data_IF_304648382896
#
_entry.id   IF_304648382896
#
_cell.length_a   1.000
_cell.length_b   1.000
_cell.length_c   1.000
_cell.angle_alpha   90.00
_cell.angle_beta   90.00
_cell.angle_gamma   90.00
#
_symmetry.space_group_name_H-M   'P 1'
#
loop_
_entity.id
_entity.type
_entity.pdbx_description
1 polymer ?
#
# COMPACT_ATOMS: atom_id res chain seq x y z
N UNK A 1 1.87 -15.48 -29.91
CA UNK A 1 1.10 -14.72 -28.58
C UNK A 1 -0.24 -13.34 -29.47
N UNK A 2 -0.75 -12.89 -29.29
CA UNK A 2 -1.66 -11.86 -29.74
C UNK A 2 -1.02 -10.67 -29.16
N UNK A 3 -1.38 -9.81 -29.63
CA UNK A 3 -0.64 -8.14 -29.47
C UNK A 3 -1.21 -7.43 -28.62
N UNK A 4 -2.68 -7.52 -27.89
CA UNK A 4 -3.39 -7.82 -26.93
C UNK A 4 -2.62 -8.21 -25.73
N UNK A 5 -2.14 -9.74 -25.66
CA UNK A 5 -1.57 -10.52 -24.35
C UNK A 5 -0.24 -10.20 -23.99
N UNK A 6 0.60 -9.79 -25.21
CA UNK A 6 1.58 -8.97 -24.74
C UNK A 6 2.00 -7.88 -24.30
N UNK A 7 0.87 -6.71 -24.88
CA UNK A 7 0.69 -5.72 -23.73
C UNK A 7 0.09 -6.38 -22.66
N UNK A 8 -0.57 -6.82 -22.05
CA UNK A 8 -0.89 -7.44 -20.83
C UNK A 8 0.29 -7.90 -20.14
N UNK A 9 0.79 -8.43 -20.79
CA UNK A 9 2.19 -8.63 -19.98
C UNK A 9 3.05 -7.76 -19.62
N UNK A 10 3.22 -7.02 -20.33
CA UNK A 10 4.39 -5.72 -21.40
C UNK A 10 3.39 -5.36 -19.15
N UNK A 11 2.26 -4.43 -18.97
CA UNK A 11 1.31 -4.05 -18.64
C UNK A 11 1.57 -4.27 -16.85
N UNK A 12 1.37 -5.72 -16.65
CA UNK A 12 1.13 -6.64 -15.51
C UNK A 12 2.72 -6.48 -14.79
N UNK A 13 3.99 -6.59 -16.13
CA UNK A 13 5.61 -6.78 -15.29
C UNK A 13 5.67 -5.00 -14.94
N UNK A 14 4.87 -4.05 -15.03
CA UNK A 14 5.57 -2.93 -15.06
C UNK A 14 4.58 -2.74 -13.37
N UNK A 15 3.04 -3.00 -13.57
CA UNK A 15 2.43 -2.65 -12.36
C UNK A 15 1.77 -4.01 -11.82
N UNK A 16 2.71 -4.91 -11.42
CA UNK A 16 2.02 -6.28 -10.70
C UNK A 16 0.66 -5.88 -9.38
N UNK A 17 -0.05 -6.62 -9.77
CA UNK A 17 -1.07 -6.20 -8.61
C UNK A 17 -2.43 -5.23 -9.38
N UNK A 18 -2.27 -4.95 -10.31
CA UNK A 18 -3.35 -3.90 -10.55
C UNK A 18 -4.50 -4.74 -10.97
N UNK A 19 -5.81 -4.21 -10.81
CA UNK A 19 -6.80 -4.60 -11.55
C UNK A 19 -7.48 -4.36 -12.51
N UNK A 20 -8.07 -5.31 -12.83
CA UNK A 20 -8.47 -4.88 -14.37
C UNK A 20 -9.32 -3.02 -14.78
N UNK A 21 -9.73 -2.40 -14.04
CA UNK A 21 -10.43 -1.49 -14.16
C UNK A 21 -9.28 -0.53 -14.11
N UNK A 22 -8.37 -0.46 -13.38
CA UNK A 22 -6.87 0.22 -13.17
C UNK A 22 -6.06 0.09 -14.33
N UNK A 23 -6.17 -1.51 -15.30
CA UNK A 23 -5.37 -1.56 -16.00
C UNK A 23 -6.13 -0.87 -17.41
N UNK A 24 -7.37 -0.75 -17.43
CA UNK A 24 -7.99 -0.43 -18.62
C UNK A 24 -7.65 1.27 -18.61
N UNK A 25 -7.97 2.16 -17.50
CA UNK A 25 -7.26 3.52 -16.88
C UNK A 25 -6.57 3.75 -17.61
N UNK A 26 -5.20 3.07 -16.94
CA UNK A 26 -3.85 3.26 -16.89
C UNK A 26 -3.23 2.71 -18.37
N UNK A 27 -3.95 1.53 -19.49
CA UNK A 27 -3.04 1.69 -20.43
C UNK A 27 -4.11 2.43 -21.63
N UNK A 28 -5.56 2.91 -21.60
CA UNK A 28 -6.10 3.71 -22.57
C UNK A 28 -6.87 2.89 -23.42
N UNK A 29 -7.46 1.55 -22.39
CA UNK A 29 -8.01 0.03 -23.32
C UNK A 29 -9.58 0.49 -23.08
N UNK A 30 -10.29 0.03 -23.83
CA UNK A 30 -11.56 0.09 -23.23
C UNK A 30 -11.82 -1.60 -22.35
N UNK A 31 -12.41 -1.38 -21.14
CA UNK A 31 -13.16 -2.00 -20.25
C UNK A 31 -13.07 -3.63 -20.60
N UNK A 32 -13.85 -3.88 -22.01
CA UNK A 32 -13.86 -5.27 -22.24
C UNK A 32 -11.98 -5.76 -23.28
N UNK A 33 -11.78 -4.91 -23.26
CA UNK A 33 -10.31 -4.98 -23.92
C UNK A 33 -9.23 -5.62 -22.71
N UNK A 34 -9.29 -4.84 -21.80
CA UNK A 34 -8.38 -4.70 -20.63
C UNK A 34 -8.94 -6.27 -20.20
N UNK A 35 -10.27 -6.68 -19.80
CA UNK A 35 -10.94 -7.81 -19.52
C UNK A 35 -10.58 -9.17 -20.09
N UNK A 36 -10.90 -9.07 -21.26
CA UNK A 36 -10.23 -9.81 -22.07
C UNK A 36 -9.02 -10.46 -22.00
N UNK A 37 -8.22 -9.22 -21.93
CA UNK A 37 -6.45 -9.69 -22.60
C UNK A 37 -6.15 -10.47 -20.87
N UNK A 38 -6.12 -9.67 -20.18
CA UNK A 38 -6.21 -10.11 -18.25
C UNK A 38 -6.46 -11.54 -18.42
N UNK A 39 -8.16 -12.03 -18.65
CA UNK A 39 -8.44 -13.04 -18.60
C UNK A 39 -7.98 -14.55 -19.71
N UNK A 40 -7.38 -13.56 -20.67
CA UNK A 40 -6.49 -14.93 -21.84
C UNK A 40 -5.44 -14.79 -20.62
N UNK A 41 -4.35 -13.71 -19.99
CA UNK A 41 -3.28 -14.64 -19.57
C UNK A 41 -3.71 -15.59 -18.45
N UNK A 42 -4.62 -15.37 -17.47
CA UNK A 42 -5.36 -16.22 -16.55
C UNK A 42 -5.76 -17.74 -16.90
N UNK A 43 -6.29 -17.50 -18.25
CA UNK A 43 -6.53 -19.00 -18.73
C UNK A 43 -5.20 -19.69 -19.59
N UNK A 44 -4.23 -18.97 -20.07
CA UNK A 44 -3.00 -19.74 -20.46
C UNK A 44 -1.88 -19.69 -19.26
N UNK A 45 -2.28 -19.54 -17.84
CA UNK A 45 -1.28 -19.83 -17.01
C UNK A 45 -0.35 -18.78 -16.65
N UNK A 46 -0.02 -17.76 -17.58
CA UNK A 46 0.71 -16.81 -17.51
C UNK A 46 0.53 -15.53 -16.42
N UNK A 47 -0.69 -15.62 -16.21
CA UNK A 47 -0.93 -14.89 -15.08
C UNK A 47 -1.81 -15.01 -13.68
N UNK A 48 -2.06 -14.94 -13.10
CA UNK A 48 -2.85 -15.16 -11.42
C UNK A 48 -3.41 -14.22 -10.70
N UNK A 49 -4.44 -14.19 -10.12
CA UNK A 49 -5.27 -12.90 -9.26
C UNK A 49 -5.31 -13.34 -7.97
N UNK A 50 -5.17 -12.43 -7.12
CA UNK A 50 -5.30 -12.75 -5.40
C UNK A 50 -6.73 -11.74 -5.25
N UNK A 51 -7.61 -12.48 -4.49
CA UNK A 51 -9.08 -11.21 -3.60
C UNK A 51 -8.46 -10.10 -2.87
N UNK A 52 -8.97 -8.86 -2.87
CA UNK A 52 -8.62 -7.71 -2.40
C UNK A 52 -9.38 -6.88 -1.61
N UNK A 53 -9.53 -6.45 -0.61
CA UNK A 53 -10.39 -5.66 -0.03
C UNK A 53 -9.85 -5.16 1.01
N UNK A 54 -9.76 -3.56 1.17
CA UNK A 54 -9.93 -2.78 2.48
C UNK A 54 -11.40 -2.53 2.82
N UNK A 55 -10.79 -1.48 3.80
CA UNK A 55 -12.08 -0.61 4.22
C UNK A 55 -12.42 0.29 3.05
N UNK A 56 -10.90 1.00 3.06
CA UNK A 56 -10.90 2.15 1.45
C UNK A 56 -11.56 2.10 -0.07
N UNK A 57 -11.11 0.18 -0.57
CA UNK A 57 -10.77 -0.21 -1.37
C UNK A 57 -12.45 -1.15 -1.75
N UNK A 58 -13.29 -1.27 -2.43
CA UNK A 58 -14.05 -2.41 -2.76
C UNK A 58 -13.11 -2.99 -3.03
N UNK A 59 -14.06 -4.53 -2.82
CA UNK A 59 -13.69 -6.02 -3.21
C UNK A 59 -13.22 -6.34 -4.82
N UNK A 60 -11.79 -5.73 -5.13
CA UNK A 60 -11.18 -6.35 -6.45
C UNK A 60 -10.39 -7.99 -6.48
N UNK A 61 -10.48 -8.51 -7.74
CA UNK A 61 -9.26 -9.25 -8.24
C UNK A 61 -7.81 -8.72 -8.53
N UNK A 62 -6.84 -8.46 -8.11
CA UNK A 62 -5.65 -7.90 -8.12
C UNK A 62 -4.53 -9.08 -8.53
N UNK A 63 -3.81 -8.58 -9.56
CA UNK A 63 -3.50 -9.85 -11.01
C UNK A 63 -1.63 -9.68 -10.64
N UNK A 64 -0.81 -10.58 -11.25
CA UNK A 64 0.28 -10.58 -10.82
C UNK A 64 1.15 -11.34 -12.15
N UNK A 65 1.81 -11.67 -12.79
CA UNK A 65 2.83 -12.98 -13.72
C UNK A 65 3.06 -13.60 -12.81
N UNK A 66 2.93 -14.81 -13.41
CA UNK A 66 3.66 -16.17 -13.06
C UNK A 66 5.12 -16.18 -13.49
N UNK A 67 5.51 -17.54 -12.81
CA UNK A 67 7.33 -17.63 -13.37
C UNK A 67 7.06 -17.93 -14.68
N UNK A 68 5.83 -18.43 -15.24
CA UNK A 68 5.90 -18.61 -17.00
C UNK A 68 5.49 -17.42 -17.81
N UNK A 69 4.71 -16.67 -17.06
CA UNK A 69 4.46 -15.12 -17.76
C UNK A 69 5.53 -14.65 -17.93
N UNK A 70 6.13 -14.51 -16.55
CA UNK A 70 7.96 -13.79 -16.66
C UNK A 70 8.84 -14.35 -17.46
N UNK A 71 9.20 -15.50 -17.96
CA UNK A 71 10.15 -16.18 -18.84
C UNK A 71 9.34 -15.80 -20.30
N UNK A 72 8.02 -16.17 -20.56
CA UNK A 72 7.62 -15.66 -21.75
C UNK A 72 7.68 -14.36 -21.98
N UNK A 73 7.34 -13.19 -21.26
CA UNK A 73 7.68 -11.91 -21.69
C UNK A 73 9.15 -11.51 -21.92
N UNK A 74 10.39 -12.11 -20.95
CA UNK A 74 11.26 -12.33 -21.54
C UNK A 74 11.94 -12.72 -22.62
N UNK A 75 11.31 -14.01 -23.27
CA UNK A 75 12.01 -14.15 -24.40
C UNK A 75 11.10 -12.97 -25.75
N UNK A 76 9.87 -12.90 -25.32
CA UNK A 76 8.86 -11.89 -26.62
C UNK A 76 9.97 -10.26 -26.48
N UNK A 77 10.21 -10.05 -25.43
CA UNK A 77 11.23 -8.74 -25.33
C UNK A 77 12.63 -9.11 -25.93
N UNK A 78 13.25 -10.02 -26.23
CA UNK A 78 14.73 -10.61 -26.39
C UNK A 78 15.22 -9.82 -25.47
N UNK A 79 15.43 -10.20 -24.02
CA UNK A 79 15.90 -10.10 -22.91
C UNK A 79 15.68 -11.24 -21.92
N UNK A 80 17.20 -11.52 -21.27
CA UNK A 80 16.98 -12.50 -20.10
C UNK A 80 16.47 -11.99 -19.04
N UNK A 81 16.32 -13.27 -18.59
CA UNK A 81 14.73 -13.46 -17.14
C UNK A 81 15.69 -12.58 -16.03
N UNK A 82 16.90 -12.80 -15.88
CA UNK A 82 17.37 -12.19 -14.90
C UNK A 82 17.79 -10.46 -15.02
N UNK A 83 17.57 -10.22 -16.34
CA UNK A 83 17.55 -8.43 -16.61
C UNK A 83 16.23 -8.26 -16.52
N UNK A 84 14.95 -8.85 -17.09
CA UNK A 84 13.59 -8.52 -16.66
C UNK A 84 13.34 -8.46 -14.75
N UNK A 85 13.61 -9.54 -14.12
CA UNK A 85 13.65 -9.29 -12.68
C UNK A 85 14.22 -8.29 -11.82
N UNK A 86 15.24 -7.86 -12.72
CA UNK A 86 16.22 -6.33 -12.01
C UNK A 86 15.65 -5.25 -12.51
N UNK A 87 15.27 -5.03 -13.18
CA UNK A 87 14.73 -3.65 -14.25
C UNK A 87 13.29 -3.70 -13.87
N UNK A 88 12.31 -4.15 -13.57
CA UNK A 88 11.04 -4.86 -12.97
C UNK A 88 10.31 -5.15 -11.34
N UNK A 89 8.83 -4.76 -11.50
CA UNK A 89 8.55 -5.04 -9.93
C UNK A 89 8.10 -6.72 -10.27
N UNK A 90 8.29 -7.64 -10.65
CA UNK A 90 8.09 -8.95 -11.17
C UNK A 90 8.86 -10.62 -10.39
N UNK A 91 9.99 -10.21 -9.78
CA UNK A 91 10.56 -10.68 -8.63
C UNK A 91 9.85 -11.33 -7.75
N UNK A 92 10.02 -12.52 -6.63
CA UNK A 92 9.47 -12.87 -6.04
C UNK A 92 9.49 -12.51 -4.79
N UNK A 93 10.77 -11.36 -4.65
CA UNK A 93 10.85 -10.47 -3.36
C UNK A 93 10.35 -9.25 -3.81
N UNK A 94 10.08 -8.70 -4.75
CA UNK A 94 8.76 -7.65 -5.18
C UNK A 94 7.60 -8.03 -5.10
N UNK A 95 6.93 -9.07 -5.52
CA UNK A 95 5.73 -9.47 -5.11
C UNK A 95 5.79 -9.77 -3.52
N UNK A 96 6.45 -10.60 -2.57
CA UNK A 96 6.37 -10.41 -1.35
C UNK A 96 6.15 -9.20 -1.13
N UNK A 97 6.67 -7.92 -1.03
CA UNK A 97 6.99 -6.52 -0.68
C UNK A 97 5.37 -5.89 -0.86
N UNK A 98 4.68 -6.10 -2.01
CA UNK A 98 3.35 -5.67 -2.70
C UNK A 98 2.56 -6.31 -1.59
N UNK A 99 2.36 -7.37 -1.85
CA UNK A 99 1.72 -8.08 -1.21
C UNK A 99 1.44 -7.91 0.62
N UNK A 100 2.54 -7.34 1.28
CA UNK A 100 2.81 -6.58 2.60
C UNK A 100 2.29 -5.95 2.67
N UNK A 101 2.34 -4.78 1.70
CA UNK A 101 1.92 -3.12 1.55
C UNK A 101 0.18 -3.34 0.08
N UNK A 102 0.11 -4.29 0.39
CA UNK A 102 -1.33 -4.64 -1.05
C UNK A 102 -2.44 -3.76 -1.00
N UNK A 103 -2.86 -3.19 0.53
CA UNK A 103 -3.70 -1.92 0.51
C UNK A 103 -3.33 -0.43 0.41
N UNK A 104 -2.25 -0.20 0.00
CA UNK A 104 -1.17 0.93 0.12
C UNK A 104 -0.74 0.93 -1.36
N UNK A 105 -0.32 -0.12 -2.46
CA UNK A 105 -0.65 -0.29 -3.24
C UNK A 105 -1.52 -0.51 -3.94
N UNK A 106 -2.54 -0.78 -3.61
CA UNK A 106 -4.05 -0.31 -4.45
C UNK A 106 -4.20 1.19 -3.74
N UNK A 107 -4.31 1.80 -3.22
CA UNK A 107 -4.36 3.33 -3.03
C UNK A 107 -3.76 3.72 -4.11
N UNK A 108 -2.33 3.96 -4.55
CA UNK A 108 -1.79 4.44 -5.48
C UNK A 108 -2.29 3.85 -6.78
N UNK A 109 -2.59 3.00 -7.06
CA UNK A 109 -3.28 2.57 -8.65
C UNK A 109 -4.85 3.30 -8.70
N UNK A 110 -5.44 3.64 -7.38
CA UNK A 110 -6.19 4.37 -7.54
C UNK A 110 -5.94 5.41 -7.96
N UNK A 111 -5.36 6.37 -7.12
CA UNK A 111 -4.63 7.41 -7.24
C UNK A 111 -4.06 8.08 -9.08
N UNK A 112 -3.75 6.60 -9.14
CA UNK A 112 -3.01 6.43 -10.63
C UNK A 112 -4.09 6.62 -11.77
N UNK A 113 -5.32 6.12 -11.52
CA UNK A 113 -6.21 5.78 -12.24
C UNK A 113 -7.20 7.19 -12.49
N UNK A 114 -7.16 7.65 -11.04
CA UNK A 114 -8.09 9.31 -11.39
C UNK A 114 -6.94 10.05 -11.89
N UNK A 115 -5.44 9.86 -12.24
CA UNK A 115 -5.07 10.99 -12.47
C UNK A 115 -4.79 10.86 -14.17
N UNK A 116 -5.20 9.36 -14.47
CA UNK A 116 -5.27 9.11 -15.99
C UNK A 116 -6.10 10.10 -16.39
N UNK A 117 -7.57 9.98 -16.04
CA UNK A 117 -8.58 10.95 -16.77
C UNK A 117 -8.39 12.48 -16.98
N UNK A 118 -7.09 13.33 -15.63
CA UNK A 118 -6.98 14.49 -16.27
C UNK A 118 -5.45 14.27 -16.82
N UNK A 119 -4.69 13.54 -17.08
CA UNK A 119 -3.37 13.78 -17.85
C UNK A 119 -3.01 11.83 -18.75
N UNK A 120 -3.25 11.85 -19.31
CA UNK A 120 -3.05 10.75 -20.18
C UNK A 120 -1.84 10.29 -21.22
N UNK A 121 -0.68 10.02 -21.45
CA UNK A 121 -0.32 8.49 -21.01
C UNK A 121 0.35 8.95 -19.39
N UNK A 122 0.09 7.62 -18.75
CA UNK A 122 0.54 8.08 -17.15
C UNK A 122 1.57 6.74 -17.29
N UNK A 123 3.04 7.05 -16.54
CA UNK A 123 4.08 6.32 -16.75
C UNK A 123 4.49 6.15 -14.86
N UNK A 124 4.12 4.53 -14.19
CA UNK A 124 3.80 4.33 -12.88
C UNK A 124 5.47 3.23 -12.37
N UNK A 125 6.37 3.97 -11.65
CA UNK A 125 7.06 3.42 -10.81
C UNK A 125 6.74 3.16 -9.67
N UNK A 126 6.81 1.95 -8.74
CA UNK A 126 6.77 1.39 -7.28
C UNK A 126 8.11 1.42 -6.98
N UNK A 127 8.29 1.74 -5.78
CA UNK A 127 9.53 1.78 -5.18
C UNK A 127 9.56 1.03 -3.68
N UNK A 128 10.87 0.49 -3.50
CA UNK A 128 10.97 -0.29 -2.54
C UNK A 128 11.61 -0.58 -0.90
N UNK A 129 12.69 0.59 -1.38
CA UNK A 129 13.63 1.19 -0.69
C UNK A 129 13.84 3.18 -0.67
N UNK A 130 13.18 3.08 -2.02
CA UNK A 130 13.45 4.85 -1.79
C UNK A 130 12.28 5.76 -0.84
N UNK A 131 12.92 7.05 -0.21
CA UNK A 131 11.71 7.47 0.69
C UNK A 131 10.16 7.64 -0.29
N UNK A 132 9.91 7.85 -1.13
CA UNK A 132 8.96 7.57 -1.64
C UNK A 132 7.80 6.26 -2.06
N UNK A 133 6.94 5.89 -2.41
CA UNK A 133 5.66 4.90 -2.52
C UNK A 133 6.11 4.34 -3.82
N UNK A 134 5.76 5.57 -4.24
CA UNK A 134 5.21 5.59 -6.12
C UNK A 134 6.07 6.84 -6.56
N UNK A 135 6.63 7.18 -7.92
CA UNK A 135 6.48 8.13 -8.72
C UNK A 135 5.45 7.95 -10.25
N UNK A 136 4.60 9.02 -10.76
CA UNK A 136 4.08 8.87 -11.85
C UNK A 136 4.86 9.86 -12.63
N UNK A 137 5.10 9.47 -13.83
CA UNK A 137 5.30 11.06 -14.41
C UNK A 137 4.25 10.77 -15.74
N UNK A 138 3.73 12.23 -15.89
CA UNK A 138 2.80 12.26 -16.47
C UNK A 138 3.10 12.82 -18.36
N UNK A 139 2.55 13.17 -19.40
CA UNK A 139 2.87 13.35 -20.72
C UNK A 139 3.59 14.09 -21.23
N UNK A 140 4.12 15.20 -20.12
CA UNK A 140 4.93 16.46 -19.96
C UNK A 140 5.95 16.23 -19.36
N UNK A 141 6.24 15.51 -18.79
CA UNK A 141 8.07 14.97 -18.20
C UNK A 141 7.84 15.54 -16.99
N UNK A 142 6.53 15.90 -15.97
CA UNK A 142 6.54 16.40 -15.21
C UNK A 142 6.54 14.84 -14.23
N UNK A 143 6.74 14.94 -13.03
CA UNK A 143 6.85 13.60 -12.23
C UNK A 143 6.65 14.47 -10.88
N UNK A 144 5.31 13.23 -10.61
CA UNK A 144 4.93 13.49 -9.01
C UNK A 144 4.93 12.18 -8.43
N UNK A 145 5.70 12.49 -7.08
CA UNK A 145 6.08 11.66 -6.28
C UNK A 145 4.87 11.23 -4.85
N UNK A 146 5.15 9.97 -4.72
CA UNK A 146 3.56 9.84 -4.25
C UNK A 146 4.27 9.59 -2.53
N UNK A 147 3.81 10.09 -1.37
CA UNK A 147 4.11 9.22 -0.13
C UNK A 147 2.94 8.97 0.37
N UNK A 148 2.77 7.97 1.38
CA UNK A 148 1.76 7.50 2.16
C UNK A 148 2.67 7.59 3.81
N UNK A 149 1.27 7.66 4.79
CA UNK A 149 1.86 7.40 5.64
C UNK A 149 0.44 6.83 6.48
N UNK A 150 1.17 5.51 6.74
CA UNK A 150 0.12 4.91 7.35
C UNK A 150 -0.01 5.02 9.04
N UNK A 151 -0.66 4.53 9.65
CA UNK A 151 -0.68 4.44 10.99
C UNK A 151 0.15 4.47 11.91
N UNK A 152 0.96 3.05 12.02
CA UNK A 152 1.98 2.47 12.59
C UNK A 152 3.30 3.62 12.80
N UNK A 153 3.25 4.37 11.33
CA UNK A 153 4.50 5.26 11.31
C UNK A 153 4.43 6.26 12.33
N UNK A 154 6.01 6.17 13.87
CA UNK A 154 5.87 7.22 14.09
C UNK A 154 5.73 8.45 13.94
N UNK A 155 5.97 9.64 14.60
CA UNK A 155 6.56 10.94 14.23
C UNK A 155 7.70 11.18 13.68
N UNK A 156 8.82 10.37 14.68
CA UNK A 156 10.11 10.59 14.60
C UNK A 156 10.20 9.66 13.14
N UNK A 157 9.69 8.69 12.58
CA UNK A 157 9.87 7.87 11.72
C UNK A 157 9.29 8.73 9.95
N UNK A 158 8.46 9.33 10.17
CA UNK A 158 8.29 10.21 9.78
C UNK A 158 8.63 11.31 9.03
N UNK A 159 9.07 12.13 10.15
CA UNK A 159 9.95 13.10 9.28
C UNK A 159 11.15 13.16 9.03
N UNK A 160 12.01 11.85 9.72
CA UNK A 160 13.37 11.44 9.05
C UNK A 160 13.09 11.02 7.66
N UNK A 161 11.67 10.61 6.91
CA UNK A 161 11.24 10.31 5.61
C UNK A 161 11.05 10.91 4.90
N UNK A 162 10.38 12.50 5.40
CA UNK A 162 10.46 13.22 5.15
C UNK A 162 12.08 14.68 4.94
N UNK A 163 12.95 14.21 5.80
CA UNK A 163 14.09 14.83 5.81
C UNK A 163 14.89 14.30 4.55
N UNK A 164 14.79 12.59 4.61
CA UNK A 164 14.98 11.81 3.15
C UNK A 164 14.88 12.46 1.71
N UNK A 165 13.70 12.63 1.70
CA UNK A 165 12.99 13.42 0.25
C UNK A 165 14.01 14.73 -0.10
N UNK A 166 14.17 14.93 0.83
CA UNK A 166 14.88 16.40 0.53
C UNK A 166 16.48 16.36 -0.35
N UNK A 167 16.97 14.87 -0.14
CA UNK A 167 18.03 14.41 -0.98
C UNK A 167 18.00 13.62 -1.92
N UNK A 168 16.31 13.49 -2.56
CA UNK A 168 16.76 13.29 -3.59
C UNK A 168 16.46 13.96 -5.30
N UNK A 169 17.09 13.42 -6.22
CA UNK A 169 16.58 14.08 -7.52
C UNK A 169 14.76 14.86 -7.49
N UNK A 170 15.05 16.60 -7.14
CA UNK A 170 13.58 16.55 -7.20
C UNK A 170 12.39 16.60 -8.06
N UNK A 171 10.99 15.80 -7.48
CA UNK A 171 9.75 15.87 -8.52
C UNK A 171 9.49 17.10 -8.80
N UNK A 172 8.64 17.15 -9.50
CA UNK A 172 7.79 18.56 -9.97
C UNK A 172 6.58 18.68 -8.51
N UNK A 173 6.28 17.65 -7.97
CA UNK A 173 5.45 18.00 -6.69
C UNK A 173 5.65 16.49 -5.94
N UNK A 174 4.94 16.69 -5.03
CA UNK A 174 4.68 15.57 -3.82
C UNK A 174 3.48 15.42 -3.43
N UNK A 175 3.00 14.59 -3.92
CA UNK A 175 1.30 13.72 -2.80
C UNK A 175 1.59 13.24 -1.74
N UNK A 176 1.04 13.40 -0.84
CA UNK A 176 1.00 12.66 0.39
C UNK A 176 -0.29 12.19 0.92
N UNK A 177 -0.82 11.38 0.85
CA UNK A 177 -1.38 10.32 1.76
C UNK A 177 -1.47 10.42 3.41
N UNK A 178 -2.30 10.95 4.25
CA UNK A 178 -2.26 10.67 5.87
C UNK A 178 -3.85 10.10 5.94
N UNK A 179 -3.42 9.27 7.23
CA UNK A 179 -4.52 8.58 7.48
C UNK A 179 -5.59 8.74 8.36
N UNK A 180 -5.32 10.10 8.98
CA UNK A 180 -6.29 10.96 9.54
C UNK A 180 -5.88 12.05 9.36
N UNK A 181 -6.61 13.04 10.35
CA UNK A 181 -6.73 14.63 10.31
C UNK A 181 -5.53 14.94 11.46
N UNK A 182 -5.49 14.40 12.08
CA UNK A 182 -3.71 14.66 13.17
C UNK A 182 -2.99 14.72 12.67
N UNK A 183 -2.59 14.09 11.56
CA UNK A 183 -0.94 13.46 11.19
C UNK A 183 -1.34 14.33 10.06
N UNK A 184 -2.46 14.66 9.11
CA UNK A 184 -2.03 15.53 8.06
C UNK A 184 -2.11 16.85 8.76
N UNK A 185 -2.42 17.24 9.30
CA UNK A 185 -2.17 18.58 10.37
C UNK A 185 -0.67 18.61 10.72
N UNK A 186 0.26 17.71 11.31
CA UNK A 186 1.41 17.60 11.41
C UNK A 186 2.29 17.50 10.28
N UNK A 187 1.77 16.37 9.54
CA UNK A 187 3.01 16.78 8.26
C UNK A 187 2.57 17.99 7.79
N UNK A 188 1.65 18.70 7.63
CA UNK A 188 1.40 19.98 6.70
C UNK A 188 2.64 20.95 7.61
N UNK A 189 2.67 21.25 9.30
CA UNK A 189 3.73 21.79 9.60
C UNK A 189 5.18 21.25 9.87
N UNK A 190 5.05 20.65 9.30
CA UNK A 190 6.74 19.74 9.01
C UNK A 190 7.13 19.91 7.50
N UNK A 191 6.55 20.61 6.25
CA UNK A 191 6.29 20.64 5.19
C UNK A 191 6.40 22.51 4.95
N UNK A 192 5.69 23.15 6.10
CA UNK A 192 6.15 24.81 5.83
C UNK A 192 7.54 25.21 5.05
N UNK A 193 8.55 24.67 5.92
CA UNK A 193 9.90 24.90 4.85
C UNK A 193 10.25 23.99 4.26
N UNK A 194 9.03 23.35 3.62
CA UNK A 194 10.00 22.33 2.64
C UNK A 194 10.29 22.74 1.54
N UNK A 195 11.84 22.75 0.52
CA UNK A 195 12.12 23.08 -0.60
C UNK A 195 10.83 22.56 -1.87
N UNK A 196 10.11 21.78 -1.94
CA UNK A 196 9.51 21.05 -2.11
C UNK A 196 7.77 21.47 -2.42
N UNK A 197 7.17 21.49 -3.50
CA UNK A 197 5.85 21.71 -3.84
C UNK A 197 5.24 20.51 -3.01
N UNK A 198 3.96 20.59 -2.28
CA UNK A 198 3.33 19.55 -1.57
C UNK A 198 2.07 19.79 -1.62
N UNK A 199 1.31 18.22 -1.76
CA UNK A 199 -0.19 18.68 -2.05
C UNK A 199 -0.43 17.40 -0.66
N UNK A 200 -1.65 17.29 0.41
CA UNK A 200 -2.12 16.24 1.07
C UNK A 200 -2.98 16.18 1.14
N UNK A 201 -3.71 14.56 1.18
CA UNK A 201 -4.98 14.23 1.37
C UNK A 201 -5.30 13.86 2.77
N UNK A 202 -6.47 13.07 3.02
CA UNK A 202 -6.56 11.67 3.51
C UNK A 202 -6.79 10.77 2.99
N UNK A 203 -6.21 9.65 3.31
CA UNK A 203 -5.72 8.53 2.39
C UNK A 203 -7.55 8.08 1.62
N UNK A 204 -8.41 8.14 2.81
CA UNK A 204 -9.70 7.40 2.33
C UNK A 204 -10.61 8.80 1.45
N UNK A 205 -10.26 9.98 1.21
CA UNK A 205 -10.36 10.71 0.10
C UNK A 205 -9.69 10.49 -0.59
N UNK A 206 -8.73 10.06 -1.22
CA UNK A 206 -7.59 9.97 -1.81
C UNK A 206 -8.35 8.56 -3.28
N UNK A 207 -8.41 7.77 -2.15
CA UNK A 207 -8.80 6.31 -2.29
C UNK A 207 -10.27 6.58 -3.50
N UNK A 208 -11.42 7.24 -3.14
CA UNK A 208 -12.90 7.49 -3.59
C UNK A 208 -12.79 8.66 -3.81
N UNK A 209 -11.87 9.41 -4.06
CA UNK A 209 -12.18 10.94 -4.92
C UNK A 209 -12.26 10.35 -6.42
N UNK A 210 -12.68 11.52 -7.58
CA UNK A 210 -12.87 11.24 -8.41
C UNK A 210 -11.67 12.52 -9.34
N UNK A 211 -11.13 13.06 -10.69
CA UNK A 211 -10.03 13.81 -10.83
C UNK A 211 -10.40 15.63 -10.15
N UNK A 212 -12.29 15.58 -9.89
CA UNK A 212 -12.66 17.33 -10.03
C UNK A 212 -13.19 16.80 -8.49
N UNK A 213 -12.55 15.87 -7.74
CA UNK A 213 -12.76 16.26 -6.32
C UNK A 213 -12.02 16.92 -5.36
N UNK A 214 -12.25 18.04 -4.24
CA UNK A 214 -11.71 19.37 -4.12
C UNK A 214 -11.04 18.67 -2.65
N UNK A 215 -9.97 17.58 -2.67
CA UNK A 215 -10.13 17.01 -1.08
C UNK A 215 -8.36 16.81 -1.06
N UNK A 216 -7.61 17.56 -2.13
CA UNK A 216 -5.84 18.04 -1.94
C UNK A 216 -5.83 19.64 -1.02
N UNK A 217 -4.83 19.69 -0.13
CA UNK A 217 -4.80 20.45 0.48
C UNK A 217 -3.05 21.11 0.45
N UNK A 218 -3.13 22.35 -0.34
CA UNK A 218 -1.84 22.87 -0.29
C UNK A 218 -0.79 22.26 0.97
N UNK A 219 0.55 22.56 1.29
CA UNK A 219 1.10 22.66 2.62
C UNK A 219 1.18 24.07 2.59
N UNK A 220 0.91 25.30 2.09
CA UNK A 220 0.96 26.64 2.62
C UNK A 220 -0.62 26.97 1.31
N UNK A 221 -1.26 27.53 2.52
CA UNK A 221 -2.98 28.31 2.23
C UNK A 221 -3.65 26.94 2.81
N UNK A 222 -5.16 27.64 2.81
CA UNK A 222 -6.08 26.96 3.13
C UNK A 222 -7.24 25.69 1.91
N UNK A 223 -7.02 26.59 0.39
CA UNK A 223 -7.70 26.00 -0.40
C UNK A 223 -8.23 24.38 -0.80
N UNK A 224 -9.17 24.13 -1.04
CA UNK A 224 -8.91 22.51 -1.42
C UNK A 224 -8.71 22.77 -2.91
N UNK A 225 -7.84 21.60 -3.57
CA UNK A 225 -7.74 21.45 -4.87
C UNK A 225 -8.28 20.10 -5.24
N UNK A 226 -8.77 20.19 -6.81
CA UNK A 226 -9.23 18.83 -7.46
C UNK A 226 -7.89 18.92 -8.25
N UNK A 227 -7.57 17.05 -8.53
CA UNK A 227 -6.55 17.21 -9.57
C UNK A 227 -6.17 18.02 -10.37
N UNK A 228 -7.38 18.31 -11.04
CA UNK A 228 -6.51 19.25 -12.34
C UNK A 228 -5.75 20.22 -11.52
N UNK A 229 -6.62 21.16 -10.80
CA UNK A 229 -5.83 22.09 -10.08
C UNK A 229 -4.62 21.60 -9.35
N UNK A 230 -4.37 20.71 -8.76
CA UNK A 230 -2.94 20.26 -8.42
C UNK A 230 -2.12 20.23 -9.67
N UNK A 231 -2.31 19.61 -10.53
CA UNK A 231 -1.54 19.36 -11.98
C UNK A 231 -1.37 20.76 -11.99
N UNK A 232 -1.87 21.23 -12.57
CA UNK A 232 -1.68 23.39 -13.06
C UNK A 232 -0.90 24.04 -12.23
N UNK A 233 -0.49 23.36 -10.74
CA UNK A 233 0.47 23.95 -9.69
C UNK A 233 1.86 23.16 -9.21
N UNK A 234 1.55 22.30 -10.00
CA UNK A 234 2.76 21.66 -10.29
C UNK A 234 3.99 22.39 -10.81
N UNK A 235 5.43 21.55 -10.18
CA UNK A 235 6.69 22.84 -10.78
C UNK A 235 7.20 22.17 -12.07
N UNK A 236 8.18 22.21 -12.46
CA UNK A 236 8.74 22.42 -14.10
C UNK A 236 8.68 20.30 -14.04
N UNK A 237 9.56 19.90 -15.28
CA UNK A 237 9.81 18.53 -15.79
C UNK A 237 10.46 18.29 -14.44
N UNK A 238 10.57 16.92 -13.82
CA UNK A 238 10.76 16.79 -12.42
C UNK A 238 11.93 15.12 -12.99
N UNK A 239 12.64 14.77 -11.87
CA UNK A 239 13.46 13.61 -12.14
C UNK A 239 12.50 11.93 -11.49
N UNK A 240 12.55 11.35 -11.59
CA UNK A 240 12.66 9.83 -11.04
C UNK A 240 13.60 9.92 -9.67
N UNK A 241 13.22 9.52 -8.92
CA UNK A 241 13.47 9.10 -7.60
C UNK A 241 14.56 7.88 -7.84
N UNK A 242 15.68 7.79 -7.66
CA UNK A 242 16.62 6.36 -8.06
C UNK A 242 16.69 5.58 -7.40
N UNK A 243 16.75 4.28 -7.45
CA UNK A 243 16.82 3.45 -6.46
C UNK A 243 17.79 2.24 -7.48
N UNK A 244 18.76 1.44 -6.68
CA UNK A 244 20.11 0.61 -7.15
C UNK A 244 19.05 -0.64 -7.37
N UNK A 245 18.95 -1.33 -8.16
CA UNK A 245 18.13 -2.67 -8.23
C UNK A 245 18.84 -3.87 -7.54
N UNK A 246 17.56 -4.60 -7.12
CA UNK A 246 17.93 -5.58 -6.45
C UNK A 246 19.43 -6.77 -6.73
N UNK A 247 20.40 -6.54 -6.01
CA UNK A 247 21.20 -7.55 -5.62
C UNK A 247 21.08 -9.30 -5.77
N UNK A 248 20.10 -9.73 -5.51
CA UNK A 248 19.32 -11.39 -5.97
C UNK A 248 17.73 -10.89 -6.11
N UNK A 249 17.16 -11.33 -7.16
CA UNK A 249 16.16 -11.41 -7.62
C UNK A 249 15.91 -13.17 -8.48
N UNK A 250 14.78 -13.36 -7.87
CA UNK A 250 13.98 -14.91 -8.27
C UNK A 250 12.71 -14.92 -9.20
N UNK A 251 12.25 -15.92 -9.83
CA UNK A 251 11.02 -15.72 -10.61
C UNK A 251 10.25 -16.10 -9.23
N UNK A 252 9.50 -15.14 -9.59
CA UNK A 252 8.13 -15.78 -8.49
C UNK A 252 7.69 -16.87 -8.35
N UNK A 253 6.98 -17.04 -6.82
CA UNK A 253 7.19 -18.54 -6.80
C UNK A 253 5.52 -18.18 -6.32
N UNK A 254 4.60 -19.54 -6.90
CA UNK A 254 3.09 -19.34 -6.12
C UNK A 254 2.71 -19.04 -5.04
N UNK A 255 1.54 -18.31 -5.14
CA UNK A 255 1.17 -18.18 -3.61
C UNK A 255 0.48 -19.03 -3.17
N UNK A 256 1.20 -19.95 -2.60
CA UNK A 256 1.00 -21.43 -1.74
C UNK A 256 0.54 -21.06 -0.17
N UNK A 257 -1.10 -21.65 0.13
CA UNK A 257 -1.11 -21.03 1.33
C UNK A 257 -0.54 -21.83 2.79
N UNK A 258 0.43 -22.42 2.39
CA UNK A 258 1.03 -23.06 3.39
C UNK A 258 2.32 -21.74 4.08
N UNK A 259 3.14 -22.43 5.01
CA UNK A 259 3.74 -21.91 6.07
C UNK A 259 4.75 -20.08 5.85
N UNK A 260 4.29 -19.77 4.45
CA UNK A 260 4.64 -18.21 4.60
C UNK A 260 3.39 -17.18 4.38
N UNK A 261 2.64 -17.96 5.57
CA UNK A 261 1.20 -17.00 5.56
C UNK A 261 1.05 -16.17 6.19
N UNK A 262 2.52 -15.45 6.77
CA UNK A 262 2.50 -14.06 7.10
C UNK A 262 2.18 -12.70 5.99
N UNK A 263 3.13 -12.99 4.84
CA UNK A 263 2.93 -12.22 3.97
C UNK A 263 1.60 -12.06 2.92
N UNK A 264 0.81 -13.10 3.23
CA UNK A 264 -0.71 -12.96 2.92
C UNK A 264 -2.01 -12.65 3.72
N UNK A 265 -1.43 -12.40 5.04
CA UNK A 265 -1.87 -11.89 5.99
C UNK A 265 -3.07 -10.19 5.64
N UNK A 266 -2.47 -9.25 4.54
CA UNK A 266 -3.30 -8.47 3.90
C UNK A 266 -4.50 -8.98 3.03
N UNK A 267 -3.96 -10.14 2.44
CA UNK A 267 -5.07 -10.62 1.61
C UNK A 267 -6.36 -11.82 2.33
N UNK A 268 -5.95 -11.92 3.52
CA UNK A 268 -6.75 -12.98 4.22
C UNK A 268 -7.29 -12.38 5.31
N UNK A 269 -7.20 -11.44 5.70
CA UNK A 269 -7.76 -10.46 6.28
C UNK A 269 -9.40 -9.43 5.46
N UNK A 270 -10.39 -9.62 6.15
CA UNK A 270 -11.81 -8.85 5.41
C UNK A 270 -11.63 -7.64 5.42
N UNK A 271 -12.40 -6.73 5.67
CA UNK A 271 -12.24 -4.53 5.49
C UNK A 271 -12.42 -5.05 6.50
N UNK A 272 -13.28 -5.22 7.43
CA UNK A 272 -13.82 -5.18 9.00
C UNK A 272 -12.87 -5.86 9.94
N UNK A 273 -11.66 -6.99 8.97
CA UNK A 273 -10.78 -7.41 10.41
C UNK A 273 -9.60 -6.51 10.18
N UNK A 274 -9.36 -6.00 8.71
CA UNK A 274 -8.33 -5.07 9.17
C UNK A 274 -8.76 -3.77 9.83
N UNK A 275 -9.88 -2.78 9.78
CA UNK A 275 -10.15 -1.85 10.42
C UNK A 275 -10.31 -2.15 12.28
N UNK A 276 -10.79 -3.17 13.16
CA UNK A 276 -10.26 -3.85 14.17
C UNK A 276 -9.07 -4.03 14.35
N UNK A 277 -7.94 -4.37 13.30
CA UNK A 277 -6.80 -4.56 13.72
C UNK A 277 -5.97 -3.28 14.06
N UNK A 278 -6.73 -2.11 13.29
CA UNK A 278 -5.97 -0.93 13.05
C UNK A 278 -6.12 -0.17 14.45
N UNK A 279 -7.60 0.07 14.45
CA UNK A 279 -8.14 0.28 15.98
C UNK A 279 -7.73 -0.58 17.05
N UNK A 280 -7.16 -1.43 17.02
CA UNK A 280 -6.31 -2.40 18.75
C UNK A 280 -5.04 -1.52 18.57
N UNK A 281 -4.44 -1.73 17.45
CA UNK A 281 -3.21 -1.22 17.57
C UNK A 281 -3.18 0.11 17.50
N UNK A 282 -3.81 0.99 17.39
CA UNK A 282 -4.34 2.91 17.92
C UNK A 282 -4.49 2.66 19.43
N UNK A 283 -5.16 1.66 19.58
CA UNK A 283 -5.70 2.00 21.16
C UNK A 283 -5.47 0.63 21.66
N UNK A 284 -3.70 0.36 22.34
CA UNK A 284 -3.24 -1.11 22.90
C UNK A 284 -4.00 -1.71 24.54
N UNK A 285 -4.60 -2.83 24.49
CA UNK A 285 -5.34 -2.86 25.54
C UNK A 285 -6.41 -2.50 25.45
N UNK A 286 -7.09 -2.39 24.37
CA UNK A 286 -8.74 -1.98 23.96
C UNK A 286 -9.70 -2.61 24.69
N UNK A 287 -10.45 -2.18 25.67
CA UNK A 287 -11.80 -3.26 25.89
C UNK A 287 -12.94 -4.03 24.92
N UNK A 288 -13.19 -4.86 24.64
CA UNK A 288 -14.05 -5.43 24.20
C UNK A 288 -15.48 -4.25 23.49
N UNK A 289 -16.00 -3.88 24.72
CA UNK A 289 -17.40 -3.23 24.27
C UNK A 289 -16.84 -1.65 23.79
N UNK A 290 -15.54 -1.30 24.07
CA UNK A 290 -15.33 -0.09 23.75
C UNK A 290 -14.69 -0.18 21.85
N UNK A 291 -14.19 -1.38 21.69
CA UNK A 291 -14.08 -1.87 20.19
C UNK A 291 -15.16 -1.93 19.35
N UNK A 292 -16.35 -2.48 19.93
CA UNK A 292 -17.07 -2.82 19.35
C UNK A 292 -17.89 -1.41 19.92
N UNK A 293 -18.14 -0.37 20.66
CA UNK A 293 -18.98 0.76 20.17
C UNK A 293 -18.43 1.69 18.87
N UNK A 294 -16.98 1.67 19.39
CA UNK A 294 -16.41 2.58 17.88
C UNK A 294 -16.48 1.95 16.45
N UNK A 295 -16.44 0.51 16.43
CA UNK A 295 -16.94 -0.02 15.11
C UNK A 295 -18.57 0.08 15.02
N UNK A 296 -19.11 0.16 15.87
CA UNK A 296 -20.71 0.46 15.85
C UNK A 296 -21.14 -1.28 15.32
N UNK A 297 -20.38 -2.39 16.04
CA UNK A 297 -20.72 -3.55 16.04
C UNK A 297 -21.45 -4.24 17.15
N UNK A 298 -22.82 -5.02 16.89
CA UNK A 298 -22.87 -6.08 17.98
C UNK A 298 -22.25 -6.94 18.32
N UNK A 299 -22.31 -7.21 20.12
CA UNK A 299 -21.80 -8.31 20.68
C UNK A 299 -20.84 -9.61 19.71
N UNK A 300 -22.16 -10.22 18.93
CA UNK A 300 -22.17 -10.91 18.48
C UNK A 300 -20.86 -11.23 17.07
N UNK A 301 -21.43 -10.24 16.46
CA UNK A 301 -20.50 -9.66 14.61
C UNK A 301 -18.93 -9.57 15.79
N UNK A 302 -18.80 -8.90 16.96
CA UNK A 302 -17.72 -8.25 17.34
C UNK A 302 -16.78 -9.55 17.66
N UNK A 303 -17.59 -10.56 18.37
CA UNK A 303 -16.80 -12.08 18.74
C UNK A 303 -16.18 -12.67 17.47
N UNK A 304 -17.07 -12.82 16.46
CA UNK A 304 -17.00 -13.52 15.05
C UNK A 304 -15.30 -13.11 14.68
N UNK A 305 -15.08 -11.76 14.97
CA UNK A 305 -13.72 -10.42 14.23
C UNK A 305 -13.05 -10.76 14.91
N UNK A 306 -13.37 -10.91 16.13
CA UNK A 306 -12.09 -10.88 17.10
C UNK A 306 -11.48 -12.53 17.15
N UNK A 307 -12.50 -13.44 16.86
CA UNK A 307 -12.36 -14.59 16.93
C UNK A 307 -11.28 -15.29 15.87
N UNK A 308 -11.59 -14.65 14.14
CA UNK A 308 -10.92 -15.10 13.07
C UNK A 308 -9.29 -13.85 13.20
N UNK A 309 -9.28 -13.01 14.13
CA UNK A 309 -8.28 -12.37 14.10
C UNK A 309 -7.48 -12.94 14.89
N UNK A 310 -8.01 -13.69 15.92
CA UNK A 310 -7.04 -14.81 16.98
C UNK A 310 -6.92 -15.78 16.37
N UNK A 311 -7.34 -16.22 15.51
CA UNK A 311 -7.04 -17.72 14.56
C UNK A 311 -6.23 -17.17 13.58
N UNK A 312 -5.97 -15.88 12.91
CA UNK A 312 -4.93 -15.40 12.08
C UNK A 312 -4.00 -15.02 12.95
N UNK A 313 -3.99 -15.37 14.50
CA UNK A 313 -2.79 -14.78 15.58
C UNK A 313 -2.35 -13.34 15.41
N UNK A 314 -3.20 -12.84 15.04
CA UNK A 314 -3.43 -11.38 14.63
C UNK A 314 -3.99 -10.51 16.05
N UNK A 315 -4.39 -11.05 17.17
CA UNK A 315 -5.34 -10.20 18.74
C UNK A 315 -4.85 -12.01 19.63
N UNK A 316 -4.75 -11.25 20.41
CA UNK A 316 -5.05 -11.71 21.72
C UNK A 316 -5.56 -11.26 22.75
N UNK A 317 -6.57 -11.57 23.36
CA UNK A 317 -7.18 -11.70 24.50
C UNK A 317 -6.22 -11.94 26.00
N UNK A 318 -6.43 -10.95 26.39
CA UNK A 318 -5.74 -10.75 27.45
C UNK A 318 -6.52 -10.06 29.39
N UNK A 319 -6.61 -10.54 30.18
CA UNK A 319 -6.91 -10.81 31.31
C UNK A 319 -6.07 -9.03 32.45
N UNK A 320 -6.20 -7.83 32.02
CA UNK A 320 -5.26 -7.28 33.13
C UNK A 320 -6.34 -6.56 33.63
N UNK A 321 -5.84 -6.17 35.27
CA UNK A 321 -6.47 -5.85 36.25
C UNK A 321 -8.08 -6.84 36.25
N UNK A 322 -8.27 -7.83 35.88
CA UNK A 322 -9.25 -8.97 36.33
C UNK A 322 -10.07 -8.35 34.66
N UNK A 323 -9.76 -7.79 34.13
CA UNK A 323 -11.06 -7.10 33.00
C UNK A 323 -10.04 -8.02 31.57
N UNK A 324 -11.33 -8.11 30.82
CA UNK A 324 -10.89 -8.51 29.09
C UNK A 324 -10.43 -7.21 28.29
N UNK A 325 -8.73 -7.80 27.43
CA UNK A 325 -8.60 -6.46 26.88
C UNK A 325 -8.56 -7.56 25.79
N UNK A 326 -7.76 -6.80 24.60
CA UNK A 326 -7.70 -7.38 23.47
C UNK A 326 -5.95 -6.38 22.93
N UNK A 327 -5.37 -6.92 22.38
CA UNK A 327 -3.73 -6.46 22.16
C UNK A 327 -3.36 -7.32 20.72
N UNK A 328 -3.33 -6.36 20.09
CA UNK A 328 -2.70 -6.79 18.69
C UNK A 328 -1.30 -7.88 19.07
N UNK A 329 -0.55 -8.94 18.62
CA UNK A 329 0.57 -9.78 18.42
C UNK A 329 1.14 -8.96 17.77
N UNK A 330 2.74 -9.54 18.07
CA UNK A 330 3.99 -9.32 17.50
C UNK A 330 3.96 -9.66 16.13
N UNK A 331 3.04 -10.56 15.78
CA UNK A 331 2.60 -10.91 13.91
C UNK A 331 2.24 -9.70 13.45
N UNK A 332 0.92 -9.42 14.41
CA UNK A 332 0.24 -8.39 13.39
C UNK A 332 0.85 -7.07 13.98
N UNK A 333 1.40 -6.76 14.82
CA UNK A 333 1.95 -5.30 14.92
C UNK A 333 3.50 -5.44 13.67
N UNK A 334 4.29 -6.42 13.39
CA UNK A 334 5.47 -6.72 12.44
C UNK A 334 4.22 -6.14 10.86
N UNK A 335 3.32 -6.73 10.89
CA UNK A 335 2.50 -6.88 9.36
C UNK A 335 1.96 -5.64 9.11
N UNK A 336 1.90 -5.07 9.97
CA UNK A 336 1.05 -3.33 10.08
C UNK A 336 1.99 -2.64 9.61
N UNK A 337 3.40 -2.68 9.96
CA UNK A 337 4.38 -2.09 10.27
C UNK A 337 5.35 -1.90 8.93
N UNK A 338 5.27 -3.45 8.47
CA UNK A 338 5.69 -3.63 6.88
C UNK A 338 5.09 -3.02 5.61
N UNK A 339 3.33 -2.76 6.14
CA UNK A 339 2.50 -2.49 5.15
C UNK A 339 2.55 -0.95 5.39
N UNK A 340 3.00 0.02 6.40
CA UNK A 340 3.11 1.17 6.27
C UNK A 340 4.55 1.54 6.34
N UNK A 341 5.26 0.83 5.72
CA UNK A 341 6.96 1.09 6.22
C UNK A 341 7.69 1.73 6.98
N UNK A 342 7.02 1.45 8.16
CA UNK A 342 7.44 1.89 9.79
C UNK A 342 8.49 0.88 10.00
N UNK A 343 9.46 1.20 11.23
CA UNK A 343 10.06 0.33 11.37
C UNK A 343 9.77 -0.86 12.19
N UNK A 344 10.04 -2.33 12.24
CA UNK A 344 9.09 -3.40 12.50
C UNK A 344 9.38 -3.00 14.40
N UNK A 345 10.78 -2.87 14.67
CA UNK A 345 11.20 -2.10 15.94
C UNK A 345 10.77 -0.87 16.80
N UNK A 346 10.71 0.14 16.10
CA UNK A 346 9.59 0.85 16.52
C UNK A 346 8.04 0.37 16.72
N UNK A 347 7.27 -0.01 16.01
CA UNK A 347 5.93 -1.06 16.07
C UNK A 347 5.95 -2.23 17.30
N UNK A 348 6.91 -2.52 17.43
CA UNK A 348 6.94 -3.73 18.64
C UNK A 348 7.58 -3.03 20.04
N UNK A 349 7.71 -1.77 19.77
CA UNK A 349 7.88 -0.85 20.82
C UNK A 349 6.44 -0.15 22.19
N UNK A 350 5.42 -0.90 21.10
CA UNK A 350 3.96 -0.62 21.65
C UNK A 350 3.39 -2.06 22.15
N UNK A 351 3.28 -2.27 23.35
CA UNK A 351 2.49 -2.80 24.32
C UNK A 351 1.99 -4.11 23.59
N UNK A 352 2.84 -5.43 23.24
CA UNK A 352 2.32 -6.37 22.85
C UNK A 352 1.70 -7.55 23.82
N UNK A 353 0.89 -8.47 23.53
CA UNK A 353 0.63 -9.50 24.67
C UNK A 353 2.01 -11.00 25.34
N UNK A 354 2.97 -10.06 24.52
CA UNK A 354 3.87 -11.03 24.90
C UNK A 354 5.04 -10.56 25.51
N UNK A 355 5.34 -11.65 26.78
CA UNK A 355 5.74 -11.19 28.15
C UNK A 355 7.05 -10.59 27.61
N UNK A 356 7.87 -10.45 27.93
CA UNK A 356 9.55 -9.95 28.43
C UNK A 356 10.04 -10.81 28.61
N UNK A 357 9.66 -11.31 30.41
CA UNK A 357 9.76 -12.10 31.16
C UNK A 357 9.14 -13.23 31.16
N UNK A 358 8.53 -14.32 30.94
CA UNK A 358 7.75 -15.26 31.06
C UNK A 358 7.22 -15.75 32.48
N UNK A 359 8.26 -15.25 33.03
CA UNK A 359 8.28 -15.71 34.80
C UNK A 359 7.46 -14.75 35.60
N UNK A 360 7.31 -13.29 34.83
CA UNK A 360 6.64 -12.25 36.19
C UNK A 360 5.43 -11.88 34.99
N UNK A 361 4.54 -11.05 36.03
CA UNK A 361 3.07 -11.23 35.72
C UNK A 361 3.27 -10.24 34.43
N UNK A 362 1.94 -9.88 34.11
CA UNK A 362 1.64 -8.95 32.64
C UNK A 362 1.64 -8.10 32.95
N UNK A 363 1.93 -6.84 33.47
CA UNK A 363 2.31 -5.43 34.01
C UNK A 363 2.81 -4.40 32.76
N UNK A 364 2.61 -3.35 32.67
CA UNK A 364 2.87 -2.59 31.80
C UNK A 364 4.58 -2.37 31.24
N UNK A 365 5.67 -2.91 32.38
CA UNK A 365 7.00 -2.99 32.05
C UNK A 365 7.41 -4.59 31.73
N UNK A 366 6.55 -5.41 31.43
CA UNK A 366 6.96 -6.73 31.67
C UNK A 366 6.04 -6.99 29.56
N UNK A 367 5.88 -6.01 29.32
CA UNK A 367 5.30 -6.10 27.47
C UNK A 367 5.80 -5.17 27.08
#
# INVERSE_FOLDING_TARGET
MKPSELEALLLLSRMPLVDRLEAAALSGWSRSAAYNAVESLEREGLAVSIPHASDLIPPTRRHHLTAEGVSVLAREEGTGVDALLRSRPVSAQWLRLLLERLDAVAVVYRLASALSDAAFPLKLRLYRAAPVDAAIALPDDRVLAVVRQGPATDRTGFAKRLWRLRGLPKPSALLLLMPDEVRLRQARRLLRDAPFIAYLALESDAAAAGPESPVWRPSTGSALLDLRAVLDRTGPPGQWPSERPPARASLPVGIETGTGADRLLPVLLKPVDKRALGLISDWPWISPAHLGGIMGLKRSRLSEVVGRLAQLGCVQDTLISGRRRLAATDRALAALARADRASVGAARRRWSPTLIDPGEPLDWRNV
#
